data_IF_756501029428
#
_entry.id   IF_756501029428
#
_cell.length_a   1.000
_cell.length_b   1.000
_cell.length_c   1.000
_cell.angle_alpha   90.00
_cell.angle_beta   90.00
_cell.angle_gamma   90.00
#
_symmetry.space_group_name_H-M   'P 1'
#
loop_
_entity.id
_entity.type
_entity.pdbx_description
1 polymer ?
#
# COMPACT_ATOMS: atom_id res chain seq x y z
N UNK A 1 11.33 24.45 -11.84
CA UNK A 1 10.13 24.09 -13.04
C UNK A 1 9.25 24.93 -12.23
N UNK A 2 8.05 26.10 -12.64
CA UNK A 2 6.59 26.50 -12.67
C UNK A 2 5.59 26.06 -13.02
N UNK A 3 4.95 24.95 -12.00
CA UNK A 3 4.05 24.24 -11.86
C UNK A 3 2.42 25.07 -12.39
N UNK A 4 1.74 25.08 -12.93
CA UNK A 4 0.50 25.75 -13.23
C UNK A 4 -0.42 24.65 -12.18
N UNK A 5 -0.40 23.99 -11.93
CA UNK A 5 -1.39 22.89 -10.52
C UNK A 5 -0.65 22.66 -9.72
N UNK A 6 -0.94 22.60 -8.23
CA UNK A 6 -0.52 21.92 -6.91
C UNK A 6 -0.58 20.22 -7.03
N UNK A 7 -1.71 20.04 -8.12
CA UNK A 7 -2.08 18.32 -7.96
C UNK A 7 -2.50 18.11 -9.25
N UNK A 8 -1.36 16.28 -10.01
CA UNK A 8 -2.04 16.31 -10.73
C UNK A 8 -2.73 15.13 -10.55
N UNK A 9 -4.47 14.99 -10.79
CA UNK A 9 -4.85 13.48 -10.75
C UNK A 9 -5.21 12.65 -12.10
N UNK A 10 -4.60 11.42 -12.11
CA UNK A 10 -4.42 10.32 -12.96
C UNK A 10 -5.66 9.37 -12.60
N UNK A 11 -7.16 9.43 -13.54
CA UNK A 11 -8.37 8.60 -13.10
C UNK A 11 -8.44 7.83 -13.84
N UNK A 12 -8.80 6.67 -13.65
CA UNK A 12 -9.16 5.14 -14.47
C UNK A 12 -10.59 4.45 -13.73
N UNK A 13 -11.64 4.41 -14.89
CA UNK A 13 -12.47 3.53 -14.78
C UNK A 13 -13.46 4.40 -15.79
N UNK A 14 -14.84 4.04 -15.45
CA UNK A 14 -16.20 5.17 -16.13
C UNK A 14 -15.91 6.17 -16.02
N UNK A 15 -16.03 6.69 -17.52
CA UNK A 15 -16.31 8.24 -17.43
C UNK A 15 -17.40 8.78 -16.75
N UNK A 16 -18.49 7.92 -17.15
CA UNK A 16 -19.94 8.67 -16.10
C UNK A 16 -19.16 8.69 -14.42
N UNK A 17 -18.77 7.47 -14.02
CA UNK A 17 -18.45 7.61 -12.63
C UNK A 17 -17.69 8.77 -11.96
N UNK A 18 -16.96 8.92 -13.13
CA UNK A 18 -15.46 10.09 -12.95
C UNK A 18 -16.76 11.76 -12.53
N UNK A 19 -17.66 11.77 -13.35
CA UNK A 19 -18.17 12.79 -12.32
C UNK A 19 -18.14 13.73 -11.44
N UNK A 20 -18.58 12.85 -10.92
CA UNK A 20 -18.62 12.81 -9.03
C UNK A 20 -16.73 13.13 -8.55
N UNK A 21 -16.09 12.11 -9.21
CA UNK A 21 -14.77 12.52 -8.33
C UNK A 21 -13.97 14.00 -8.95
N UNK A 22 -14.58 14.39 -10.45
CA UNK A 22 -14.67 15.71 -10.66
C UNK A 22 -15.06 16.75 -10.06
N UNK A 23 -16.21 16.74 -9.75
CA UNK A 23 -16.87 17.52 -8.67
C UNK A 23 -15.93 17.91 -7.17
N UNK A 24 -15.92 16.48 -6.47
CA UNK A 24 -15.43 16.92 -5.47
C UNK A 24 -13.57 17.40 -5.53
N UNK A 25 -13.33 17.55 -6.86
CA UNK A 25 -11.49 17.61 -6.62
C UNK A 25 -11.84 19.26 -7.42
N UNK A 26 -12.11 19.37 -8.53
CA UNK A 26 -12.03 20.48 -9.75
C UNK A 26 -12.80 22.13 -9.36
N UNK A 27 -13.51 21.93 -8.65
CA UNK A 27 -14.06 22.95 -8.55
C UNK A 27 -13.45 23.09 -7.11
N UNK A 28 -12.73 23.00 -6.25
CA UNK A 28 -11.15 23.47 -5.56
C UNK A 28 -10.16 24.75 -5.94
N UNK A 29 -10.28 24.04 -6.96
CA UNK A 29 -9.03 25.07 -7.72
C UNK A 29 -7.56 24.03 -7.66
N UNK A 30 -6.08 24.28 -8.65
CA UNK A 30 -5.15 23.87 -8.21
C UNK A 30 -4.95 22.80 -8.90
N UNK A 31 -6.33 21.94 -9.10
CA UNK A 31 -5.64 20.69 -10.25
C UNK A 31 -6.43 20.49 -11.60
N UNK A 32 -5.18 19.62 -12.08
CA UNK A 32 -5.14 18.64 -13.17
C UNK A 32 -5.99 17.80 -13.07
N UNK A 33 -7.05 16.94 -13.99
CA UNK A 33 -7.38 16.00 -13.45
C UNK A 33 -7.18 15.46 -14.85
N UNK A 34 -6.82 14.48 -15.20
CA UNK A 34 -7.01 13.45 -16.28
C UNK A 34 -7.38 12.64 -15.77
N UNK A 35 -8.64 12.32 -16.58
CA UNK A 35 -9.69 11.56 -17.17
C UNK A 35 -9.52 10.25 -18.42
N UNK A 36 -8.77 9.15 -17.57
CA UNK A 36 -8.40 8.10 -18.72
C UNK A 36 -9.62 6.96 -19.15
N UNK A 37 -10.07 7.55 -20.05
CA UNK A 37 -11.45 6.82 -20.93
C UNK A 37 -11.36 7.40 -22.61
N UNK A 38 -11.96 6.34 -23.68
CA UNK A 38 -12.10 6.80 -24.66
C UNK A 38 -13.16 7.36 -25.44
N UNK A 39 -14.30 7.71 -24.57
CA UNK A 39 -15.58 8.59 -24.89
C UNK A 39 -16.06 8.87 -24.07
N UNK A 40 -15.57 10.45 -23.30
CA UNK A 40 -16.47 11.26 -22.44
C UNK A 40 -17.01 12.51 -22.63
N UNK A 41 -18.24 12.52 -22.83
CA UNK A 41 -18.83 14.23 -23.23
C UNK A 41 -18.05 15.45 -21.79
N UNK A 42 -17.16 15.82 -22.37
CA UNK A 42 -16.98 17.24 -21.99
C UNK A 42 -17.42 17.55 -21.44
N UNK A 43 -18.54 17.81 -21.41
CA UNK A 43 -20.13 19.52 -21.44
C UNK A 43 -20.03 18.62 -19.89
N UNK A 44 -20.35 17.26 -19.44
CA UNK A 44 -20.69 17.03 -17.64
C UNK A 44 -19.60 17.39 -16.57
N UNK A 45 -18.61 17.86 -17.39
CA UNK A 45 -17.84 18.47 -16.09
C UNK A 45 -17.96 19.21 -15.73
N UNK A 46 -17.26 19.64 -14.39
CA UNK A 46 -17.23 20.84 -14.07
C UNK A 46 -16.31 21.69 -14.35
N UNK A 47 -16.49 23.04 -14.53
CA UNK A 47 -15.36 23.90 -14.93
C UNK A 47 -14.36 24.86 -13.38
N UNK A 48 -13.81 25.21 -12.90
CA UNK A 48 -13.24 26.17 -12.21
C UNK A 48 -12.18 26.71 -12.50
N UNK A 49 -11.64 27.47 -12.36
CA UNK A 49 -10.47 28.06 -12.29
C UNK A 49 -9.55 27.86 -11.67
N UNK A 50 -8.29 27.76 -12.53
CA UNK A 50 -6.88 27.26 -12.33
C UNK A 50 -6.85 25.85 -12.11
N UNK A 51 -8.31 25.32 -12.56
CA UNK A 51 -8.46 23.61 -12.75
C UNK A 51 -8.41 23.39 -14.07
N UNK A 52 -7.74 22.36 -14.73
CA UNK A 52 -8.10 21.64 -16.02
C UNK A 52 -8.34 20.16 -16.14
N UNK A 53 -9.23 19.67 -16.89
CA UNK A 53 -9.64 18.68 -17.11
C UNK A 53 -9.32 18.32 -18.48
N UNK A 54 -8.68 16.94 -18.63
CA UNK A 54 -7.89 16.57 -19.40
C UNK A 54 -8.29 15.17 -19.66
N UNK A 55 -8.30 14.76 -21.48
CA UNK A 55 -8.65 13.30 -21.54
C UNK A 55 -7.63 12.77 -22.72
N UNK A 56 -7.27 11.55 -22.24
CA UNK A 56 -6.42 10.72 -22.17
C UNK A 56 -6.85 9.34 -22.54
N UNK A 57 -5.94 8.44 -23.87
CA UNK A 57 -6.95 7.10 -23.80
C UNK A 57 -6.51 6.25 -22.80
N UNK A 58 -6.92 5.05 -21.99
CA UNK A 58 -6.84 4.22 -20.90
C UNK A 58 -5.32 3.70 -21.56
N UNK A 59 -4.83 4.02 -21.61
CA UNK A 59 -3.32 2.98 -22.02
C UNK A 59 -1.99 2.60 -20.34
N UNK A 60 -1.70 2.20 -20.73
CA UNK A 60 0.05 2.27 -19.33
C UNK A 60 0.81 3.34 -20.20
N UNK A 61 0.55 2.95 -22.14
CA UNK A 61 1.64 4.50 -22.17
C UNK A 61 1.47 5.97 -21.89
N UNK A 62 -0.07 6.08 -22.00
CA UNK A 62 -0.86 7.45 -21.96
C UNK A 62 -0.55 7.62 -20.92
N UNK A 63 -0.67 7.12 -19.73
CA UNK A 63 -0.59 7.14 -17.84
C UNK A 63 1.05 7.65 -18.01
N UNK A 64 1.88 7.48 -18.79
CA UNK A 64 3.27 7.31 -18.33
C UNK A 64 3.59 8.42 -18.99
N UNK A 65 3.25 8.42 -19.98
CA UNK A 65 3.61 10.28 -20.67
C UNK A 65 3.08 11.54 -19.67
N UNK A 66 1.44 11.19 -19.13
CA UNK A 66 1.23 12.11 -17.76
C UNK A 66 2.06 12.56 -16.88
N UNK A 67 2.84 11.21 -16.73
CA UNK A 67 3.53 11.17 -15.63
C UNK A 67 4.87 12.17 -15.65
N UNK A 68 5.43 12.14 -16.93
CA UNK A 68 6.55 12.09 -17.28
C UNK A 68 6.73 14.13 -17.70
N UNK A 69 5.10 14.18 -17.89
CA UNK A 69 4.90 15.48 -17.91
C UNK A 69 3.48 16.11 -16.80
N UNK A 70 3.46 15.94 -15.92
CA UNK A 70 2.40 16.09 -15.17
C UNK A 70 2.04 17.79 -14.77
N UNK A 71 2.79 18.77 -14.91
CA UNK A 71 2.37 20.24 -14.83
C UNK A 71 2.18 20.09 -13.54
N UNK A 72 2.53 19.93 -12.24
CA UNK A 72 1.71 19.52 -11.05
C UNK A 72 3.00 18.96 -10.45
N UNK A 73 3.28 19.50 -9.04
CA UNK A 73 4.44 18.56 -8.33
C UNK A 73 4.32 17.79 -7.48
N UNK A 74 2.77 17.84 -7.20
CA UNK A 74 2.23 16.44 -6.79
C UNK A 74 1.68 15.68 -7.75
N UNK A 75 1.51 14.41 -7.84
CA UNK A 75 1.01 13.13 -8.53
C UNK A 75 0.08 12.57 -7.64
N UNK A 76 -1.27 12.18 -7.92
CA UNK A 76 -1.45 11.20 -7.45
C UNK A 76 -2.81 9.94 -8.69
N UNK A 77 -3.25 8.82 -8.45
CA UNK A 77 -4.25 7.74 -9.11
C UNK A 77 -5.57 8.09 -8.00
N UNK A 78 -6.39 8.29 -8.98
CA UNK A 78 -7.85 7.68 -8.43
C UNK A 78 -8.93 6.71 -9.33
N UNK A 79 -9.47 6.21 -8.66
CA UNK A 79 -10.71 5.24 -9.31
C UNK A 79 -11.68 6.77 -9.87
N UNK A 80 -12.74 6.37 -10.40
CA UNK A 80 -13.77 7.00 -10.93
C UNK A 80 -14.51 6.70 -9.63
N UNK A 81 -15.33 5.88 -9.00
CA UNK A 81 -16.21 5.75 -8.11
C UNK A 81 -15.75 6.64 -6.69
N UNK A 82 -14.49 6.93 -6.83
CA UNK A 82 -13.94 7.82 -5.62
C UNK A 82 -14.77 9.14 -5.44
N UNK A 83 -14.37 9.67 -4.23
CA UNK A 83 -14.84 11.10 -3.97
C UNK A 83 -13.90 11.34 -3.09
N UNK A 84 -13.03 12.70 -2.81
CA UNK A 84 -12.17 13.31 -1.66
C UNK A 84 -13.10 14.25 -0.93
N UNK A 85 -12.55 14.28 0.37
CA UNK A 85 -13.05 14.87 1.34
C UNK A 85 -12.57 16.81 0.99
N UNK A 86 -13.88 17.63 1.65
CA UNK A 86 -13.35 19.08 1.45
C UNK A 86 -12.19 18.96 2.13
N UNK A 87 -11.48 20.08 1.68
CA UNK A 87 -9.85 20.95 1.69
C UNK A 87 -8.67 19.61 1.65
N UNK A 88 -9.09 18.74 1.29
CA UNK A 88 -8.41 18.02 0.44
C UNK A 88 -6.93 18.35 -0.39
N UNK A 89 -7.19 19.27 -1.18
CA UNK A 89 -5.72 19.64 -1.63
C UNK A 89 -5.68 21.14 -1.19
N UNK A 90 -5.73 21.38 -0.16
CA UNK A 90 -5.32 22.36 0.34
C UNK A 90 -4.72 21.92 1.86
N UNK A 91 -4.71 20.94 2.30
CA UNK A 91 -3.95 19.87 3.25
C UNK A 91 -2.33 19.26 2.63
N UNK A 92 -2.64 18.92 1.48
CA UNK A 92 -1.38 19.09 0.33
C UNK A 92 0.02 19.69 0.65
N UNK A 93 1.10 19.20 1.64
CA UNK A 93 2.06 19.91 1.20
C UNK A 93 3.04 19.83 0.33
N UNK A 94 3.89 19.77 -0.13
CA UNK A 94 5.08 19.85 -1.10
C UNK A 94 6.30 18.00 -0.75
N UNK A 95 4.95 17.35 0.08
CA UNK A 95 5.39 16.07 0.19
C UNK A 95 4.87 14.67 -0.37
N UNK A 96 5.12 13.56 0.07
CA UNK A 96 4.65 12.14 -0.19
C UNK A 96 3.98 11.73 0.91
N UNK A 97 2.74 11.92 0.58
CA UNK A 97 1.75 11.12 1.72
C UNK A 97 1.33 10.04 1.45
N UNK A 98 0.24 9.50 2.46
CA UNK A 98 -0.29 8.23 2.27
C UNK A 98 -1.46 8.57 3.07
N UNK A 99 -2.97 8.13 2.79
CA UNK A 99 -3.95 8.91 3.74
C UNK A 99 -5.27 7.59 3.66
N UNK A 100 -5.61 7.97 5.11
CA UNK A 100 -7.01 6.50 5.83
C UNK A 100 -7.79 6.82 4.58
N UNK A 101 -8.68 5.79 4.21
CA UNK A 101 -9.80 5.80 3.05
C UNK A 101 -10.93 5.43 3.83
N UNK A 102 -11.92 5.18 3.15
CA UNK A 102 -13.51 4.78 3.64
C UNK A 102 -13.38 4.21 2.29
N UNK A 103 -14.19 3.09 2.90
CA UNK A 103 -15.14 2.08 1.99
C UNK A 103 -17.16 2.50 2.08
N UNK A 104 -17.75 2.44 1.58
CA UNK A 104 -18.88 2.80 1.60
C UNK A 104 -19.44 1.42 2.25
N UNK A 105 -20.13 0.86 3.30
CA UNK A 105 -21.42 -0.07 3.56
C UNK A 105 -22.31 0.46 4.05
N UNK A 106 -23.61 0.59 3.14
CA UNK A 106 -24.78 0.81 3.68
C UNK A 106 -24.82 2.10 3.99
N UNK A 107 -24.20 3.30 4.27
CA UNK A 107 -24.83 4.19 5.10
C UNK A 107 -23.68 4.56 6.08
N UNK A 108 -22.82 3.41 6.12
CA UNK A 108 -22.00 4.22 7.41
C UNK A 108 -20.30 3.97 6.54
N UNK A 109 -19.24 4.50 6.50
CA UNK A 109 -17.90 4.60 5.93
C UNK A 109 -17.10 4.27 7.16
N UNK A 110 -16.73 3.24 6.21
CA UNK A 110 -15.89 2.10 7.25
C UNK A 110 -14.49 2.47 7.04
N UNK A 111 -13.45 3.07 7.48
CA UNK A 111 -12.40 3.40 7.61
C UNK A 111 -11.56 2.00 7.17
N UNK A 112 -10.06 1.95 6.12
CA UNK A 112 -10.36 0.75 6.05
C UNK A 112 -8.57 0.41 6.64
N UNK A 113 -7.89 1.44 7.09
CA UNK A 113 -7.07 1.37 8.41
C UNK A 113 -7.15 2.14 9.68
N UNK A 114 -6.33 1.50 10.50
CA UNK A 114 -6.78 2.15 11.86
C UNK A 114 -5.86 3.44 11.98
N UNK A 115 -6.87 4.11 13.18
CA UNK A 115 -6.45 5.43 13.73
C UNK A 115 -4.61 4.88 14.22
N UNK A 116 -3.69 6.09 13.42
CA UNK A 116 -2.20 5.45 13.70
C UNK A 116 -1.15 4.82 13.17
N UNK A 117 -2.48 4.09 12.03
CA UNK A 117 -1.78 3.46 10.88
C UNK A 117 0.26 3.94 10.35
N UNK A 118 1.12 2.96 10.15
CA UNK A 118 1.72 3.51 9.15
C UNK A 118 2.03 3.63 8.00
N UNK A 119 3.21 3.93 7.11
CA UNK A 119 3.08 4.19 6.11
C UNK A 119 3.22 2.70 4.70
N UNK A 120 4.03 1.92 5.97
CA UNK A 120 3.77 0.26 5.32
C UNK A 120 2.12 -0.44 5.51
N UNK A 121 1.72 -0.32 6.39
CA UNK A 121 0.26 -0.54 6.82
C UNK A 121 -0.73 -0.13 5.58
N UNK A 122 -0.29 1.27 5.02
CA UNK A 122 -0.91 1.38 3.92
C UNK A 122 -0.83 0.45 2.63
N UNK A 123 -0.23 -0.21 2.21
CA UNK A 123 -0.35 -1.08 1.29
C UNK A 123 -0.78 -2.70 1.60
N UNK A 124 -1.50 -2.99 2.72
CA UNK A 124 -2.21 -3.60 3.50
C UNK A 124 -3.29 -3.48 4.11
N UNK A 125 -4.38 -3.67 3.97
CA UNK A 125 -5.53 -3.70 2.34
C UNK A 125 -4.79 -2.41 1.92
N UNK A 126 -4.19 -2.18 0.58
CA UNK A 126 -4.08 -1.65 -0.37
C UNK A 126 -4.89 -1.58 -0.88
N UNK A 127 -5.53 0.38 -1.77
CA UNK A 127 -6.56 0.13 -2.18
C UNK A 127 -5.35 0.97 -3.79
N UNK A 128 -4.22 1.24 -3.84
CA UNK A 128 -4.18 1.69 -4.96
C UNK A 128 -3.91 3.31 -5.33
N UNK A 129 -4.86 3.93 -4.47
CA UNK A 129 -5.05 4.93 -4.93
C UNK A 129 -5.07 6.25 -4.01
N UNK A 130 -4.72 6.03 -2.60
CA UNK A 130 -4.56 7.24 -1.35
C UNK A 130 -3.14 7.58 -1.48
N UNK A 131 -2.29 7.02 -2.23
CA UNK A 131 -1.34 7.97 -2.79
C UNK A 131 -0.71 8.99 -3.01
N UNK A 132 -0.20 9.86 -2.50
CA UNK A 132 0.33 11.35 -3.34
C UNK A 132 1.66 11.06 -3.17
N UNK A 133 2.29 11.51 -4.59
CA UNK A 133 3.63 11.26 -4.96
C UNK A 133 4.32 12.35 -4.99
N UNK A 134 5.82 12.71 -5.28
CA UNK A 134 6.28 14.40 -5.93
C UNK A 134 6.96 13.11 -7.49
N UNK A 135 6.23 14.78 -8.19
CA UNK A 135 6.48 14.40 -9.46
C UNK A 135 8.18 14.58 -10.22
N UNK A 136 9.26 15.11 -9.41
CA UNK A 136 10.49 15.14 -9.13
C UNK A 136 10.80 13.95 -8.90
N UNK A 137 10.54 13.21 -8.11
CA UNK A 137 11.08 11.86 -7.44
C UNK A 137 10.97 10.57 -9.02
N UNK A 138 9.62 10.87 -9.23
CA UNK A 138 9.05 9.59 -10.63
C UNK A 138 10.35 10.28 -11.28
N UNK A 139 10.21 11.42 -11.80
CA UNK A 139 11.01 11.69 -13.09
C UNK A 139 12.23 11.23 -12.71
N UNK A 140 12.86 11.74 -11.99
CA UNK A 140 14.45 11.62 -11.55
C UNK A 140 14.85 10.00 -11.40
N UNK A 141 13.99 8.92 -10.59
CA UNK A 141 14.08 7.77 -10.72
C UNK A 141 13.85 7.11 -11.41
N UNK A 142 12.91 7.89 -13.11
CA UNK A 142 12.58 6.94 -13.61
C UNK A 142 11.31 5.69 -13.78
N UNK A 143 10.63 6.15 -12.86
CA UNK A 143 9.23 5.67 -12.29
C UNK A 143 8.62 5.45 -13.28
N UNK A 144 8.09 4.25 -13.57
CA UNK A 144 7.07 3.27 -15.05
C UNK A 144 6.21 2.89 -13.90
N UNK A 145 4.98 3.54 -14.47
CA UNK A 145 3.37 2.43 -14.19
C UNK A 145 3.94 1.25 -15.15
N UNK A 146 3.59 0.08 -14.72
CA UNK A 146 3.21 -1.41 -15.56
C UNK A 146 1.53 -1.69 -16.12
N UNK A 147 0.93 -0.87 -15.08
CA UNK A 147 -0.48 -1.33 -15.31
C UNK A 147 -1.22 -0.38 -15.11
N UNK A 148 -2.30 -0.21 -15.88
CA UNK A 148 -2.88 0.85 -15.04
C UNK A 148 -4.60 0.59 -14.42
N UNK A 149 -4.27 -0.43 -13.52
CA UNK A 149 -5.04 -0.96 -12.82
C UNK A 149 -4.30 -0.64 -11.50
N UNK A 150 -5.64 -0.64 -10.18
CA UNK A 150 -5.52 -0.66 -8.59
C UNK A 150 -4.19 -1.34 -8.11
N UNK A 151 -4.35 -2.58 -8.78
CA UNK A 151 -2.38 -3.31 -8.70
C UNK A 151 -1.20 -2.41 -9.24
N UNK A 152 -1.85 -2.03 -10.49
CA UNK A 152 -0.57 -1.24 -11.12
C UNK A 152 -0.70 -0.34 -10.16
N UNK A 153 -1.31 0.73 -9.76
CA UNK A 153 -1.00 1.65 -8.77
C UNK A 153 -0.49 1.84 -7.62
N UNK A 154 -1.24 0.60 -6.97
CA UNK A 154 -0.34 0.12 -5.58
C UNK A 154 1.28 -0.47 -6.02
N UNK A 155 1.82 -1.20 -7.01
CA UNK A 155 2.77 -1.40 -7.16
C UNK A 155 3.68 -0.12 -7.51
N UNK A 156 2.87 0.51 -8.34
CA UNK A 156 3.53 1.66 -8.58
C UNK A 156 4.00 2.77 -7.50
N UNK A 157 3.59 3.08 -6.44
CA UNK A 157 3.76 3.47 -5.10
C UNK A 157 4.34 2.62 -4.24
N UNK A 158 4.70 1.17 -4.28
CA UNK A 158 5.90 0.61 -3.46
C UNK A 158 7.03 0.75 -4.26
N UNK A 159 7.36 0.69 -5.78
CA UNK A 159 8.25 1.03 -6.25
C UNK A 159 8.89 2.82 -5.84
N UNK A 160 7.52 3.48 -5.77
CA UNK A 160 7.89 5.05 -5.13
C UNK A 160 8.99 5.14 -3.93
N UNK A 161 8.48 4.08 -3.04
CA UNK A 161 8.79 4.09 -1.54
C UNK A 161 10.31 3.81 -1.24
N UNK A 162 10.57 2.87 -2.62
CA UNK A 162 12.28 2.79 -2.38
C UNK A 162 12.90 4.14 -2.27
N UNK A 163 12.41 5.35 -3.15
CA UNK A 163 13.31 6.39 -2.30
C UNK A 163 12.74 7.46 -1.84
N UNK A 164 11.78 7.51 -2.06
CA UNK A 164 11.30 8.77 -0.75
C UNK A 164 10.07 8.00 -0.12
N UNK A 165 10.29 8.06 1.24
CA UNK A 165 9.19 7.65 1.98
C UNK A 165 7.48 8.57 2.14
N UNK A 166 6.78 8.04 2.48
CA UNK A 166 5.28 8.41 2.84
C UNK A 166 5.13 8.78 4.25
N UNK A 167 4.20 9.91 4.40
CA UNK A 167 3.87 10.87 5.64
C UNK A 167 2.46 10.67 5.57
N UNK A 168 2.23 9.24 6.46
CA UNK A 168 0.84 9.00 7.22
C UNK A 168 0.12 9.98 7.59
N UNK A 169 -1.40 10.60 6.96
CA UNK A 169 -2.76 10.98 7.79
C UNK A 169 -3.19 10.02 7.67
N UNK A 170 -3.59 10.27 9.28
CA UNK A 170 -4.77 9.81 9.33
C UNK A 170 -6.24 9.74 9.75
N UNK A 171 -6.19 10.76 8.67
CA UNK A 171 -7.84 11.59 8.29
C UNK A 171 -8.28 10.83 7.21
N UNK A 172 -9.31 10.50 7.00
CA UNK A 172 -10.09 9.90 5.58
C UNK A 172 -10.51 11.42 4.76
N UNK A 173 -9.66 11.01 3.92
CA UNK A 173 -9.82 11.62 3.04
C UNK A 173 -9.94 11.25 1.48
N UNK A 174 -10.49 10.24 0.89
CA UNK A 174 -10.79 9.82 -0.02
C UNK A 174 -12.41 8.74 0.94
N UNK A 175 -13.19 8.32 -0.14
CA UNK A 175 -14.69 8.02 0.35
C UNK A 175 -15.24 6.95 -1.06
N UNK A 176 -15.16 5.68 -0.67
CA UNK A 176 -16.17 5.12 -2.02
C UNK A 176 -15.09 4.23 -2.62
N UNK A 177 -13.74 3.87 -2.17
CA UNK A 177 -12.88 3.24 -2.03
C UNK A 177 -13.05 2.06 -1.53
N UNK A 178 -12.53 1.25 -2.51
CA UNK A 178 -12.61 -0.68 -1.97
C UNK A 178 -11.07 -1.09 -2.31
N UNK A 179 -10.69 -1.69 -0.95
CA UNK A 179 -9.62 -2.67 -1.28
C UNK A 179 -9.57 -3.39 -2.78
N UNK A 180 -7.72 -3.41 -2.95
CA UNK A 180 -7.69 -4.34 -4.49
C UNK A 180 -8.45 -5.67 -4.30
N UNK A 181 -8.90 -6.16 -5.02
CA UNK A 181 -9.21 -7.97 -5.42
C UNK A 181 -7.81 -8.33 -5.91
N UNK A 182 -6.97 -9.23 -5.19
CA UNK A 182 -6.50 -9.70 -6.07
C UNK A 182 -6.52 -10.81 -6.86
N UNK A 183 -5.79 -11.28 -7.77
CA UNK A 183 -6.20 -12.11 -8.71
C UNK A 183 -4.89 -12.81 -9.66
N UNK A 184 -4.43 -13.17 -9.71
CA UNK A 184 -3.64 -14.10 -10.48
C UNK A 184 -2.70 -12.73 -11.78
N UNK A 185 -3.45 -12.28 -12.72
CA UNK A 185 -2.73 -11.04 -13.72
C UNK A 185 -2.49 -9.76 -12.39
N UNK A 186 -3.15 -9.17 -11.34
CA UNK A 186 -2.93 -8.02 -10.39
C UNK A 186 -1.52 -8.75 -9.51
N UNK A 187 -1.13 -10.41 -9.39
CA UNK A 187 0.22 -10.41 -8.62
C UNK A 187 1.30 -10.52 -9.52
N UNK A 188 0.70 -11.18 -10.90
CA UNK A 188 2.01 -11.09 -11.68
C UNK A 188 2.55 -8.92 -12.04
N UNK A 189 1.58 -8.16 -11.89
CA UNK A 189 2.06 -7.08 -11.83
C UNK A 189 2.89 -6.80 -11.07
N UNK A 190 2.31 -7.46 -9.53
CA UNK A 190 3.26 -6.68 -8.35
C UNK A 190 4.70 -7.59 -8.51
N UNK A 191 4.70 -9.11 -9.02
CA UNK A 191 6.15 -9.81 -8.82
C UNK A 191 6.97 -9.28 -9.87
N UNK A 192 6.30 -8.31 -11.21
CA UNK A 192 7.38 -7.44 -12.20
C UNK A 192 7.50 -5.98 -11.84
N UNK A 193 7.28 -5.75 -10.69
CA UNK A 193 7.03 -4.11 -9.82
C UNK A 193 7.76 -4.27 -9.04
N UNK A 194 7.88 -4.77 -8.09
CA UNK A 194 8.62 -4.82 -6.61
C UNK A 194 9.86 -5.11 -6.79
N UNK A 195 10.64 -4.84 -5.80
CA UNK A 195 11.92 -5.15 -5.77
C UNK A 195 12.19 -4.56 -4.22
N UNK A 196 13.46 -5.37 -3.90
CA UNK A 196 13.70 -5.07 -2.78
C UNK A 196 14.32 -4.06 -2.49
N UNK A 197 14.30 -3.09 -2.71
CA UNK A 197 14.80 -1.51 -2.80
C UNK A 197 13.61 -1.07 -2.33
N UNK A 198 12.33 -0.87 -2.61
CA UNK A 198 10.98 -0.80 -2.46
C UNK A 198 11.08 -1.40 -0.53
N UNK A 199 11.94 -1.76 -0.17
CA UNK A 199 11.75 -1.84 1.37
C UNK A 199 10.57 -3.05 2.18
N UNK A 200 9.84 -2.13 3.38
CA UNK A 200 8.94 -2.99 3.92
C UNK A 200 7.66 -2.65 3.17
N UNK A 201 7.30 -1.74 2.30
CA UNK A 201 6.40 -1.07 1.29
C UNK A 201 6.21 -2.23 0.70
N UNK A 202 7.42 -2.42 -0.26
CA UNK A 202 7.21 -3.42 -1.25
C UNK A 202 6.57 -4.63 -0.84
N UNK A 203 7.60 -5.14 0.03
CA UNK A 203 7.36 -6.76 1.06
C UNK A 203 5.67 -6.18 1.44
N UNK A 204 5.20 -5.57 1.92
CA UNK A 204 3.66 -5.30 2.46
C UNK A 204 2.58 -5.76 1.39
N UNK A 205 3.31 -5.23 0.54
CA UNK A 205 2.04 -5.44 -0.88
C UNK A 205 2.47 -6.66 -1.12
N UNK A 206 3.44 -7.35 -1.55
CA UNK A 206 3.80 -8.62 -1.94
C UNK A 206 2.93 -9.43 -1.45
N UNK A 207 2.99 -9.54 0.32
CA UNK A 207 2.46 -10.04 0.85
C UNK A 207 1.19 -10.46 1.04
N UNK A 208 0.30 -9.03 0.86
CA UNK A 208 -0.87 -8.48 1.37
C UNK A 208 -1.75 -9.19 -0.08
N UNK A 209 -0.74 -9.31 -1.01
CA UNK A 209 -1.62 -10.10 -2.78
C UNK A 209 -1.43 -10.86 -2.67
N UNK A 210 -0.63 -11.62 -1.63
CA UNK A 210 -0.53 -13.23 -1.96
C UNK A 210 -1.44 -13.77 -0.64
N UNK A 211 -1.90 -12.93 0.58
CA UNK A 211 -3.13 -13.31 1.47
C UNK A 211 -4.22 -13.52 0.76
N UNK A 212 -4.48 -12.18 -0.36
CA UNK A 212 -5.86 -11.71 -0.70
C UNK A 212 -6.03 -13.15 -2.05
N UNK A 213 -4.86 -13.69 -2.39
CA UNK A 213 -5.30 -14.66 -3.72
C UNK A 213 -6.27 -15.75 -3.09
N UNK A 214 -7.08 -16.24 -3.65
CA UNK A 214 -8.09 -17.79 -3.71
C UNK A 214 -6.49 -18.59 -3.85
N UNK A 215 -6.36 -19.41 -3.11
CA UNK A 215 -5.32 -20.62 -3.20
C UNK A 215 -5.75 -21.86 -3.95
N UNK A 216 -6.70 -22.07 -4.22
CA UNK A 216 -7.18 -23.26 -4.71
C UNK A 216 -6.62 -23.46 -6.01
N UNK A 217 -5.37 -24.66 -6.53
CA UNK A 217 -4.65 -24.85 -7.43
C UNK A 217 -3.58 -23.75 -8.45
N UNK A 218 -3.51 -22.93 -7.52
CA UNK A 218 -2.61 -21.48 -7.82
C UNK A 218 -0.45 -21.98 -7.60
N UNK A 219 -0.28 -23.17 -7.67
CA UNK A 219 0.84 -23.09 -8.04
C UNK A 219 1.59 -22.19 -8.42
N UNK A 220 1.45 -22.06 -9.70
CA UNK A 220 2.33 -20.76 -10.82
C UNK A 220 2.52 -20.00 -10.24
N UNK A 221 1.60 -19.16 -9.46
CA UNK A 221 1.36 -17.60 -8.41
C UNK A 221 2.09 -17.83 -7.61
N UNK A 222 2.15 -19.06 -6.58
CA UNK A 222 2.74 -19.40 -5.69
C UNK A 222 3.99 -19.31 -5.52
N UNK A 223 4.93 -19.93 -7.21
CA UNK A 223 6.16 -19.96 -7.13
C UNK A 223 6.84 -18.70 -7.46
N UNK A 224 6.16 -17.87 -8.56
CA UNK A 224 6.35 -16.41 -8.75
C UNK A 224 6.05 -15.72 -7.73
N UNK A 225 5.25 -15.79 -6.50
CA UNK A 225 5.59 -15.00 -5.11
C UNK A 225 6.73 -15.05 -4.65
N UNK A 226 6.90 -17.20 -4.32
CA UNK A 226 8.26 -16.91 -3.86
C UNK A 226 9.50 -16.99 -4.80
N UNK A 227 9.51 -16.83 -5.86
CA UNK A 227 10.29 -15.86 -6.56
C UNK A 227 10.73 -14.99 -5.92
N UNK A 228 9.88 -13.57 -6.41
CA UNK A 228 9.82 -12.37 -5.69
C UNK A 228 10.32 -11.90 -4.26
N UNK A 229 9.44 -12.79 -3.09
CA UNK A 229 9.40 -12.76 -1.61
C UNK A 229 10.90 -13.20 -1.62
N UNK A 230 11.68 -14.20 -2.17
CA UNK A 230 13.36 -14.95 -1.75
C UNK A 230 14.19 -14.28 -1.34
N UNK A 231 14.16 -12.60 -2.21
CA UNK A 231 15.71 -11.64 -1.58
C UNK A 231 15.05 -10.49 -0.44
N UNK A 232 13.74 -11.14 -0.45
CA UNK A 232 13.11 -10.29 0.97
C UNK A 232 13.60 -11.20 2.00
N UNK A 233 13.01 -12.18 1.79
CA UNK A 233 13.57 -13.56 3.18
C UNK A 233 15.13 -13.95 3.37
N UNK A 234 16.38 -13.00 2.35
CA UNK A 234 17.12 -13.69 3.03
C UNK A 234 17.35 -12.39 3.67
N UNK A 235 17.02 -11.61 4.51
CA UNK A 235 17.27 -11.03 5.41
C UNK A 235 16.02 -11.37 6.63
N UNK A 236 16.74 -11.13 7.87
CA UNK A 236 16.05 -11.69 8.72
C UNK A 236 14.48 -10.79 9.60
N UNK A 237 15.25 -9.73 9.44
CA UNK A 237 14.02 -8.78 9.99
C UNK A 237 12.71 -8.82 9.43
N UNK A 238 12.75 -8.74 7.69
CA UNK A 238 11.88 -9.13 7.00
C UNK A 238 11.22 -10.47 6.98
N UNK A 239 11.80 -11.44 7.40
CA UNK A 239 11.23 -12.87 7.75
C UNK A 239 10.72 -12.89 8.86
N UNK A 240 10.69 -11.49 9.93
CA UNK A 240 10.41 -11.50 11.27
C UNK A 240 9.17 -10.73 10.84
N UNK A 241 8.81 -10.17 10.30
CA UNK A 241 8.07 -9.37 9.59
C UNK A 241 6.98 -9.82 9.20
N UNK A 242 7.54 -10.63 7.99
CA UNK A 242 6.28 -11.71 7.49
C UNK A 242 5.78 -12.34 8.03
N UNK A 243 6.26 -13.24 9.65
CA UNK A 243 5.81 -14.14 10.18
C UNK A 243 4.79 -13.35 10.97
N UNK A 244 5.10 -12.20 11.74
CA UNK A 244 4.58 -11.25 12.32
C UNK A 244 3.32 -10.67 12.03
N UNK A 245 3.06 -9.86 10.67
CA UNK A 245 2.18 -9.09 10.41
C UNK A 245 1.37 -10.03 9.48
N UNK A 246 1.74 -10.98 8.90
CA UNK A 246 0.79 -12.02 7.19
C UNK A 246 0.83 -13.74 8.16
N UNK A 247 1.62 -14.28 9.17
CA UNK A 247 1.68 -15.75 9.72
C UNK A 247 2.69 -16.24 8.11
N UNK A 248 3.49 -15.76 7.76
CA UNK A 248 4.25 -16.57 6.60
C UNK A 248 5.75 -16.76 7.32
N UNK A 249 6.10 -17.97 7.38
CA UNK A 249 7.01 -18.70 7.84
C UNK A 249 7.95 -18.82 6.67
N UNK A 250 8.94 -17.72 6.54
CA UNK A 250 9.95 -18.00 5.21
C UNK A 250 10.48 -19.01 5.51
N UNK A 251 11.39 -20.19 6.27
CA UNK A 251 11.50 -21.02 6.58
C UNK A 251 10.74 -22.38 5.85
N UNK A 252 9.56 -22.18 5.62
CA UNK A 252 8.67 -23.15 4.81
C UNK A 252 9.29 -22.75 3.34
N UNK A 253 9.45 -21.53 3.00
CA UNK A 253 9.67 -21.46 1.55
C UNK A 253 11.02 -21.76 1.63
N UNK A 254 12.07 -21.97 2.00
CA UNK A 254 13.05 -23.04 1.89
C UNK A 254 13.50 -24.60 1.59
N UNK A 255 12.26 -24.87 2.28
CA UNK A 255 11.92 -26.14 2.69
C UNK A 255 10.95 -26.71 1.45
N UNK A 256 10.99 -26.57 0.41
CA UNK A 256 9.67 -26.55 -0.37
C UNK A 256 8.20 -26.58 -0.22
N UNK A 257 7.71 -25.62 0.52
CA UNK A 257 6.54 -25.93 0.49
C UNK A 257 5.46 -25.69 -0.17
N UNK A 258 4.38 -26.15 -0.28
CA UNK A 258 3.22 -25.86 -1.33
C UNK A 258 2.48 -24.62 -1.33
N UNK A 259 1.86 -24.12 -1.89
CA UNK A 259 0.99 -22.84 -1.85
C UNK A 259 -0.21 -23.22 -0.52
N UNK A 260 -0.72 -24.23 -0.69
CA UNK A 260 -1.45 -24.83 0.42
C UNK A 260 -1.11 -25.05 2.14
N UNK A 261 0.35 -24.95 1.89
CA UNK A 261 0.47 -24.87 3.82
C UNK A 261 1.35 -23.99 4.14
N UNK A 262 1.37 -22.77 3.13
CA UNK A 262 2.48 -21.93 3.22
C UNK A 262 2.08 -20.97 4.33
N UNK A 263 -0.03 -20.61 4.51
CA UNK A 263 -0.07 -19.81 5.56
C UNK A 263 -1.51 -20.33 5.95
N UNK A 264 -1.09 -20.47 7.55
CA UNK A 264 -2.02 -21.00 8.31
C UNK A 264 -3.16 -19.97 8.38
N UNK A 265 -4.30 -20.77 7.99
CA UNK A 265 -5.49 -19.49 8.24
C UNK A 265 -5.91 -19.24 9.57
N UNK A 266 -6.41 -18.10 9.87
CA UNK A 266 -6.70 -17.89 11.31
C UNK A 266 -5.76 -17.53 12.50
N UNK A 267 -4.73 -17.04 11.94
CA UNK A 267 -3.35 -16.46 12.53
C UNK A 267 -3.77 -14.23 12.53
N UNK A 268 -3.77 -14.65 10.73
CA UNK A 268 -3.60 -13.22 10.57
C UNK A 268 -4.54 -11.77 11.39
N UNK A 269 -5.24 -12.41 12.03
CA UNK A 269 -6.04 -11.07 12.59
C UNK A 269 -5.34 -10.66 13.88
N UNK A 270 -5.05 -11.67 14.62
CA UNK A 270 -4.10 -11.33 15.69
C UNK A 270 -2.54 -10.99 15.28
N UNK A 271 -2.22 -11.16 14.57
CA UNK A 271 -0.54 -10.67 14.26
C UNK A 271 -0.99 -9.14 14.07
N UNK A 272 -1.96 -8.89 13.70
CA UNK A 272 -2.81 -7.02 13.31
C UNK A 272 -2.48 -6.08 14.61
N UNK A 273 -2.54 -6.78 15.55
CA UNK A 273 -3.12 -6.42 16.83
C UNK A 273 -1.88 -6.60 17.70
N UNK A 274 -1.46 -7.43 17.98
CA UNK A 274 -0.59 -7.10 18.92
C UNK A 274 1.32 -7.19 17.99
N UNK A 275 1.32 -7.79 17.13
CA UNK A 275 3.20 -7.80 16.49
C UNK A 275 3.64 -6.48 15.65
N UNK A 276 2.38 -5.89 14.89
CA UNK A 276 2.56 -4.64 13.88
C UNK A 276 3.21 -3.70 15.27
N UNK A 277 2.87 -2.99 16.21
CA UNK A 277 3.52 -2.26 16.97
C UNK A 277 4.13 -2.49 17.87
N UNK A 278 4.47 -4.04 18.06
CA UNK A 278 6.15 -4.09 18.59
C UNK A 278 7.18 -4.09 17.04
N UNK A 279 6.77 -4.27 16.09
CA UNK A 279 7.73 -3.86 14.79
C UNK A 279 7.71 -2.91 14.27
N UNK A 280 7.51 -1.99 14.81
CA UNK A 280 7.05 -0.31 14.41
C UNK A 280 8.55 -0.23 13.37
N UNK A 281 8.64 0.76 12.78
CA UNK A 281 9.25 1.46 11.08
C UNK A 281 10.40 1.56 11.37
N UNK A 282 11.18 2.17 13.28
CA UNK A 282 11.96 1.87 13.37
C UNK A 282 12.88 0.98 13.31
N UNK A 283 12.43 0.08 13.77
CA UNK A 283 13.21 -1.35 14.01
C UNK A 283 13.34 -1.79 12.56
N UNK A 284 12.45 -1.84 11.60
CA UNK A 284 13.42 -2.60 10.59
C UNK A 284 14.07 -1.68 9.68
N UNK A 285 13.87 0.13 9.82
CA UNK A 285 14.91 0.98 9.20
C UNK A 285 16.34 1.23 9.76
N UNK A 286 16.39 0.67 11.32
CA UNK A 286 17.53 0.78 12.08
C UNK A 286 18.00 -0.76 11.67
N UNK A 287 17.35 -1.44 11.54
CA UNK A 287 18.41 -3.13 11.05
C UNK A 287 18.61 -2.84 9.56
N UNK A 288 17.90 -2.29 9.07
CA UNK A 288 18.69 -1.85 7.55
C UNK A 288 19.43 -1.24 7.27
N UNK A 289 19.88 0.00 8.32
CA UNK A 289 20.61 1.26 8.23
C UNK A 289 22.31 0.33 8.93
N UNK A 290 22.04 -1.11 9.08
CA UNK A 290 23.50 -1.49 9.72
C UNK A 290 23.24 -1.02 11.50
N UNK A 291 22.53 -0.62 11.98
CA UNK A 291 22.41 -0.13 13.71
C UNK A 291 21.30 -0.77 14.14
N UNK A 292 21.73 -2.01 14.56
CA UNK A 292 20.98 -2.91 15.13
C UNK A 292 21.15 -2.41 16.89
N UNK A 293 20.51 -1.59 17.00
CA UNK A 293 20.04 -1.25 18.72
C UNK A 293 19.78 -2.29 19.57
N UNK A 294 20.55 -2.75 20.80
CA UNK A 294 19.57 -3.65 21.57
C UNK A 294 18.36 -3.62 21.65
N UNK A 295 17.36 -3.05 21.40
CA UNK A 295 16.09 -2.45 21.69
C UNK A 295 15.01 -3.10 20.36
N UNK A 296 16.32 -2.73 19.38
CA UNK A 296 15.62 -3.65 18.08
C UNK A 296 15.23 -5.46 18.27
N UNK A 297 16.80 -5.48 18.35
CA UNK A 297 17.01 -7.03 18.31
C UNK A 297 15.68 -7.47 19.50
N UNK A 298 15.74 -7.23 20.83
CA UNK A 298 15.21 -7.45 21.36
C UNK A 298 13.25 -7.80 21.02
N UNK A 299 13.03 -6.89 20.36
CA UNK A 299 11.89 -6.82 19.53
C UNK A 299 11.14 -7.81 18.31
N UNK A 300 12.15 -8.01 17.83
CA UNK A 300 12.26 -8.90 16.93
C UNK A 300 12.14 -10.33 17.25
N UNK A 301 13.14 -10.34 18.30
CA UNK A 301 13.51 -12.00 18.85
C UNK A 301 11.95 -11.86 19.64
N UNK A 302 11.26 -11.22 20.72
CA UNK A 302 9.76 -10.81 20.97
C UNK A 302 8.87 -11.28 19.96
N UNK A 303 8.59 -10.81 18.79
CA UNK A 303 7.81 -11.08 18.01
C UNK A 303 7.49 -12.55 17.60
N UNK A 304 9.18 -13.32 17.18
CA UNK A 304 9.12 -14.54 16.64
C UNK A 304 9.42 -15.68 17.80
N UNK A 305 9.18 -15.10 18.98
CA UNK A 305 8.83 -15.95 20.54
C UNK A 305 7.45 -16.07 20.61
N UNK A 306 6.67 -15.18 20.00
CA UNK A 306 5.43 -15.18 20.18
C UNK A 306 4.36 -15.51 19.50
N UNK A 307 5.52 -15.76 18.11
CA UNK A 307 5.05 -16.91 16.74
C UNK A 307 4.93 -18.27 17.09
N UNK A 308 6.07 -18.28 17.49
CA UNK A 308 6.56 -19.85 18.20
C UNK A 308 5.47 -20.41 19.27
N UNK A 309 5.46 -19.87 20.09
CA UNK A 309 4.80 -20.18 21.18
C UNK A 309 2.86 -20.28 21.00
N UNK A 310 2.21 -18.51 20.39
CA UNK A 310 1.21 -18.84 19.55
C UNK A 310 0.71 -20.42 19.24
N UNK A 311 1.51 -20.60 17.77
CA UNK A 311 1.05 -21.97 17.42
C UNK A 311 0.83 -23.53 18.08
N UNK A 312 2.15 -23.05 19.19
CA UNK A 312 1.72 -24.50 20.18
C UNK A 312 0.11 -24.25 20.96
N UNK A 313 -0.34 -23.71 21.08
CA UNK A 313 -1.93 -23.18 22.03
C UNK A 313 -1.58 -23.16 23.45
N UNK A 314 -2.88 -23.63 23.89
CA UNK A 314 -3.17 -23.22 25.39
C UNK A 314 -2.28 -22.34 26.33
N UNK A 315 -1.49 -23.36 27.43
CA UNK A 315 -0.30 -22.48 28.49
C UNK A 315 0.59 -22.41 27.58
N UNK A 316 1.16 -22.87 26.30
CA UNK A 316 2.11 -21.92 25.86
C UNK A 316 1.80 -20.47 25.45
N UNK A 317 0.67 -20.38 24.72
CA UNK A 317 0.15 -18.68 23.72
C UNK A 317 0.20 -18.08 25.11
N UNK A 318 -0.56 -18.51 26.49
CA UNK A 318 -0.44 -17.55 27.54
C UNK A 318 1.05 -17.18 27.88
N UNK A 319 1.91 -17.89 28.07
CA UNK A 319 3.31 -17.62 28.49
C UNK A 319 3.62 -17.04 27.63
N UNK A 320 3.67 -17.15 26.03
CA UNK A 320 3.74 -16.33 24.70
C UNK A 320 3.87 -15.04 25.20
N UNK A 321 2.30 -14.75 25.34
CA UNK A 321 2.33 -13.34 25.76
C UNK A 321 2.54 -12.65 26.60
N UNK A 322 2.84 -13.13 27.75
CA UNK A 322 3.56 -12.74 29.07
C UNK A 322 5.21 -12.51 28.99
N UNK A 323 6.07 -13.12 28.31
CA UNK A 323 7.58 -13.07 27.49
C UNK A 323 7.08 -12.07 26.59
N UNK A 324 6.23 -11.85 25.84
CA UNK A 324 6.49 -10.70 24.48
C UNK A 324 6.02 -9.57 24.98
N UNK A 325 5.43 -9.34 25.79
CA UNK A 325 4.99 -8.12 26.60
C UNK A 325 6.19 -7.61 27.62
N UNK A 326 6.91 -8.42 28.62
CA UNK A 326 7.71 -7.73 29.17
C UNK A 326 9.16 -7.36 27.82
N UNK A 327 9.64 -8.62 26.85
CA UNK A 327 10.46 -8.08 25.85
C UNK A 327 10.08 -6.95 25.37
N UNK A 328 8.99 -6.66 24.96
CA UNK A 328 8.57 -5.47 24.15
C UNK A 328 8.63 -4.06 25.04
N UNK A 329 8.43 -4.38 26.13
CA UNK A 329 8.98 -3.67 26.98
C UNK A 329 7.32 -2.63 27.07
N UNK A 330 6.14 -2.74 26.87
CA UNK A 330 5.20 -2.24 27.27
C UNK A 330 3.79 -3.20 27.96
N UNK A 331 3.26 -2.23 28.18
CA UNK A 331 1.87 -3.67 28.69
C UNK A 331 0.94 -3.63 27.10
N UNK A 332 1.04 -4.45 26.65
CA UNK A 332 0.57 -5.55 25.68
C UNK A 332 -0.63 -5.89 26.08
N UNK A 333 -1.91 -4.95 26.34
CA UNK A 333 -3.51 -5.44 26.94
C UNK A 333 -3.47 -6.43 26.12
N UNK A 334 -3.72 -7.61 26.27
CA UNK A 334 -4.23 -8.81 25.79
C UNK A 334 -5.39 -9.02 26.94
#
# INVERSE_FOLDING_TARGET
>A
MEYNFKLCVICTGDSGAAENLAYSLVTRGGVRLVICAENADIKKFPTAENSRIDFAPCSVESVNSVLASPDAPLVMFADAGTTFAPGFVELLEDKAVVFNAAAEEKNTPRKLYRDGFSAHEAFSPAVGVNFVMRSEVINEHKIKLLSASPAGFAAFAAQYAAYENFEPIHEVLLYSTKPIDWNAESFEIIAKSVSIKGGLSALTLLLSAYCGLDKTGKETEFDAFSAAAKPFFENEAYSAYALAAFGIDSALLKEGCRAGEFVSAGTNAMYKEVTLPILADDVVRDFYGGKLSFGTLRRCIAAWLYFKLYRMGGAAKKLGCKVCSKLAGGDLNV
#
